data_IF_186908890880
#
_entry.id   IF_186908890880
#
_cell.length_a   1.000
_cell.length_b   1.000
_cell.length_c   1.000
_cell.angle_alpha   90.00
_cell.angle_beta   90.00
_cell.angle_gamma   90.00
#
_symmetry.space_group_name_H-M   'P 1'
#
loop_
_entity.id
_entity.type
_entity.pdbx_description
1 polymer ?
#
# COMPACT_ATOMS: atom_id res chain seq x y z
N UNK A 1 4.87 31.24 -0.41
CA UNK A 1 3.59 31.32 1.04
C UNK A 1 2.81 30.27 0.09
N UNK A 2 2.42 29.12 0.93
CA UNK A 2 2.22 27.82 0.97
C UNK A 2 0.39 28.31 1.44
N UNK A 3 -0.48 28.13 0.37
CA UNK A 3 -1.85 28.31 0.31
C UNK A 3 -2.53 27.46 1.63
N UNK A 4 -1.65 26.58 2.28
CA UNK A 4 -2.40 25.32 2.94
C UNK A 4 -2.74 26.08 4.60
N UNK A 5 -1.54 26.89 5.17
CA UNK A 5 -1.49 27.08 6.15
C UNK A 5 -2.31 28.53 6.85
N UNK A 6 -2.62 29.41 5.51
CA UNK A 6 -3.34 30.41 5.60
C UNK A 6 -5.35 30.21 5.53
N UNK A 7 -4.92 29.08 4.73
CA UNK A 7 -7.18 27.78 4.74
C UNK A 7 -7.35 28.03 6.46
N UNK A 8 -6.08 26.84 6.86
CA UNK A 8 -6.30 26.47 8.31
C UNK A 8 -6.43 27.92 9.33
N UNK A 9 -6.19 28.45 9.21
CA UNK A 9 -6.37 30.14 10.44
C UNK A 9 -7.10 30.23 10.14
N UNK A 10 -8.25 30.22 9.09
CA UNK A 10 -9.94 30.80 8.80
C UNK A 10 -10.61 30.56 9.89
N UNK A 11 -11.93 31.10 10.19
CA UNK A 11 -12.51 31.03 11.02
C UNK A 11 -13.21 29.65 11.21
N UNK A 12 -13.53 28.95 9.89
CA UNK A 12 -13.92 27.46 10.26
C UNK A 12 -13.25 26.73 10.63
N UNK A 13 -11.96 27.19 10.82
CA UNK A 13 -11.23 26.08 11.73
C UNK A 13 -10.65 26.51 12.78
N UNK A 14 -11.43 27.41 13.73
CA UNK A 14 -11.33 27.87 15.15
C UNK A 14 -11.56 27.21 16.17
N UNK A 15 -13.00 27.01 15.95
CA UNK A 15 -13.42 25.70 16.89
C UNK A 15 -13.23 24.63 16.54
N UNK A 16 -12.89 23.90 16.26
CA UNK A 16 -11.84 22.62 15.84
C UNK A 16 -10.76 22.12 16.91
N UNK A 17 -11.53 21.10 17.63
CA UNK A 17 -10.06 19.93 18.25
C UNK A 17 -9.24 20.08 17.18
N UNK A 18 -7.71 20.99 17.48
CA UNK A 18 -7.17 21.74 16.65
C UNK A 18 -6.15 20.54 15.79
N UNK A 19 -6.02 18.97 16.28
CA UNK A 19 -5.62 18.34 15.71
C UNK A 19 -6.32 17.52 14.31
N UNK A 20 -6.72 16.72 14.81
CA UNK A 20 -7.88 15.73 13.85
C UNK A 20 -8.22 16.78 12.89
N UNK A 21 -9.33 17.76 12.71
CA UNK A 21 -9.83 19.00 11.96
C UNK A 21 -8.83 18.79 11.01
N UNK A 22 -7.77 19.49 11.28
CA UNK A 22 -6.86 19.89 10.29
C UNK A 22 -6.00 18.97 9.54
N UNK A 23 -6.01 17.73 10.08
CA UNK A 23 -5.46 16.64 9.29
C UNK A 23 -6.33 16.37 7.88
N UNK A 24 -7.60 16.26 8.96
CA UNK A 24 -8.72 15.93 7.23
C UNK A 24 -8.45 16.57 6.64
N UNK A 25 -9.06 17.81 7.07
CA UNK A 25 -9.04 19.51 5.80
C UNK A 25 -7.72 19.01 4.46
N UNK A 26 -6.99 18.52 5.28
CA UNK A 26 -5.53 18.29 4.60
C UNK A 26 -5.73 17.23 3.40
N UNK A 27 -6.00 16.01 4.44
CA UNK A 27 -6.22 14.82 3.39
C UNK A 27 -7.61 15.05 2.35
N UNK A 28 -8.51 15.83 3.19
CA UNK A 28 -9.63 16.59 1.64
C UNK A 28 -9.18 17.07 0.93
N UNK A 29 -8.27 17.86 1.06
CA UNK A 29 -7.95 19.14 0.02
C UNK A 29 -6.65 18.36 -0.90
N UNK A 30 -6.13 17.21 -0.59
CA UNK A 30 -5.21 16.36 -1.79
C UNK A 30 -6.32 15.76 -2.42
N UNK A 31 -7.14 14.82 -1.74
CA UNK A 31 -8.25 14.22 -2.30
C UNK A 31 -8.90 15.07 -3.23
N UNK A 32 -9.16 16.36 -2.92
CA UNK A 32 -9.99 17.17 -4.15
C UNK A 32 -9.46 17.71 -5.49
N UNK A 33 -7.95 17.86 -5.11
CA UNK A 33 -6.95 18.57 -6.10
C UNK A 33 -6.30 17.17 -7.44
N UNK A 34 -6.22 15.92 -6.60
CA UNK A 34 -5.45 14.91 -7.29
C UNK A 34 -7.14 14.48 -8.11
N UNK A 35 -8.10 14.33 -7.55
CA UNK A 35 -9.37 13.58 -8.51
C UNK A 35 -9.68 14.55 -9.38
N UNK A 36 -9.66 16.27 -9.58
CA UNK A 36 -10.22 17.16 -10.26
C UNK A 36 -8.55 16.53 -11.11
N UNK A 37 -7.58 16.20 -10.94
CA UNK A 37 -6.22 16.36 -12.13
C UNK A 37 -6.21 14.84 -12.58
N UNK A 38 -6.86 13.78 -11.59
CA UNK A 38 -7.04 12.37 -12.02
C UNK A 38 -6.56 12.34 -13.46
N UNK A 39 -7.09 12.35 -14.65
CA UNK A 39 -7.06 12.01 -15.65
C UNK A 39 -5.73 12.51 -16.48
N UNK A 40 -5.10 13.52 -15.73
CA UNK A 40 -3.65 14.01 -16.27
C UNK A 40 -2.61 13.54 -15.49
N UNK A 41 -2.68 12.74 -14.17
CA UNK A 41 -1.92 12.31 -13.52
C UNK A 41 -1.79 10.94 -13.60
N UNK A 42 -2.65 9.98 -13.15
CA UNK A 42 -2.70 8.90 -13.38
C UNK A 42 -2.32 8.01 -14.55
N UNK A 43 -1.32 7.36 -14.69
CA UNK A 43 -0.88 6.58 -16.03
C UNK A 43 -0.65 7.31 -17.23
N UNK A 44 -0.78 8.49 -17.37
CA UNK A 44 -0.82 9.38 -18.83
C UNK A 44 -0.06 9.13 -19.23
N UNK A 45 1.58 8.83 -19.12
CA UNK A 45 2.66 8.48 -19.80
C UNK A 45 2.38 7.34 -20.63
N UNK A 46 3.39 7.31 -21.98
CA UNK A 46 3.02 5.50 -22.33
C UNK A 46 3.95 5.32 -21.85
N UNK A 47 4.66 5.59 -21.19
CA UNK A 47 6.10 5.26 -20.03
C UNK A 47 5.56 4.31 -18.86
N UNK A 48 4.67 4.84 -18.48
CA UNK A 48 3.87 3.90 -17.14
C UNK A 48 3.09 2.86 -17.88
N UNK A 49 2.28 3.01 -18.99
CA UNK A 49 1.95 2.05 -19.81
C UNK A 49 2.53 0.74 -19.85
N UNK A 50 3.85 0.77 -20.69
CA UNK A 50 5.16 -0.02 -20.59
C UNK A 50 5.63 -0.82 -19.57
N UNK A 51 5.29 0.23 -18.33
CA UNK A 51 6.09 -0.84 -16.74
C UNK A 51 4.58 -1.07 -16.50
N UNK A 52 3.34 -1.08 -16.45
CA UNK A 52 2.42 -1.53 -16.27
C UNK A 52 2.05 -3.05 -17.19
N UNK A 53 2.52 -2.52 -18.53
CA UNK A 53 2.63 -4.03 -18.90
C UNK A 53 3.93 -5.07 -18.81
N UNK A 54 4.85 -4.85 -18.49
CA UNK A 54 5.89 -5.02 -18.27
C UNK A 54 5.61 -6.09 -16.46
N UNK A 55 5.26 -5.77 -15.71
CA UNK A 55 4.70 -6.02 -14.64
C UNK A 55 3.72 -6.64 -14.31
N UNK A 56 2.85 -6.94 -15.48
CA UNK A 56 1.76 -7.99 -15.80
C UNK A 56 2.65 -8.92 -16.15
N UNK A 57 3.14 -9.05 -17.31
CA UNK A 57 4.29 -10.42 -17.95
C UNK A 57 5.07 -10.93 -16.96
N UNK A 58 5.85 -10.43 -15.58
CA UNK A 58 6.49 -10.44 -14.31
C UNK A 58 5.93 -11.28 -13.70
N UNK A 59 4.63 -11.01 -12.92
CA UNK A 59 3.39 -11.59 -12.67
C UNK A 59 2.61 -12.91 -13.33
N UNK A 60 2.84 -13.36 -14.61
CA UNK A 60 2.47 -13.91 -15.57
C UNK A 60 3.40 -15.01 -15.40
N UNK A 61 4.93 -14.35 -15.84
CA UNK A 61 5.70 -15.86 -15.92
C UNK A 61 6.34 -16.27 -14.13
N UNK A 62 6.01 -15.58 -13.10
CA UNK A 62 6.08 -15.98 -12.06
C UNK A 62 5.08 -16.83 -11.08
N UNK A 63 3.68 -16.40 -11.96
CA UNK A 63 2.74 -17.43 -11.25
C UNK A 63 2.62 -18.96 -11.07
N UNK A 64 3.54 -19.61 -11.68
CA UNK A 64 3.54 -21.05 -11.71
C UNK A 64 4.83 -21.36 -10.39
N UNK A 65 5.67 -20.44 -10.13
CA UNK A 65 6.77 -20.76 -9.09
C UNK A 65 6.36 -19.98 -7.53
N UNK A 66 5.48 -18.60 -7.52
CA UNK A 66 5.26 -17.80 -6.50
C UNK A 66 4.05 -18.34 -5.85
N UNK A 67 3.82 -19.52 -5.15
CA UNK A 67 3.26 -20.01 -4.41
C UNK A 67 3.47 -19.57 -2.90
N UNK A 68 2.74 -19.64 -2.37
CA UNK A 68 2.36 -19.98 -0.77
C UNK A 68 2.96 -20.51 0.02
N UNK A 69 4.06 -20.29 1.02
CA UNK A 69 4.97 -20.71 1.28
C UNK A 69 4.66 -21.87 2.46
N UNK A 70 5.11 -23.07 1.78
CA UNK A 70 4.33 -24.46 2.74
C UNK A 70 4.30 -24.03 4.34
N UNK A 71 3.54 -24.91 4.86
CA UNK A 71 3.77 -25.27 6.03
C UNK A 71 2.62 -23.81 6.88
N UNK A 72 2.14 -23.08 6.55
CA UNK A 72 1.06 -22.45 6.84
C UNK A 72 -0.06 -22.44 7.33
N UNK A 73 -0.50 -22.37 8.50
CA UNK A 73 -2.06 -22.65 8.78
C UNK A 73 -3.11 -22.24 8.59
N UNK A 74 -4.07 -22.76 8.32
CA UNK A 74 -5.02 -22.80 7.57
C UNK A 74 -5.70 -21.26 7.41
N UNK A 75 -5.62 -21.06 8.80
CA UNK A 75 -6.03 -19.47 8.92
C UNK A 75 -4.96 -18.25 8.19
N UNK A 76 -3.67 -18.57 8.30
CA UNK A 76 -2.56 -18.14 7.95
C UNK A 76 -3.29 -17.64 5.70
N UNK A 77 -3.47 -19.21 5.38
CA UNK A 77 -3.89 -18.68 4.32
C UNK A 77 -5.19 -18.31 3.72
N UNK A 78 -6.37 -18.46 4.82
CA UNK A 78 -7.56 -17.51 4.64
C UNK A 78 -7.07 -16.27 4.64
N UNK A 79 -6.57 -15.63 5.51
CA UNK A 79 -5.98 -14.44 5.68
C UNK A 79 -5.01 -13.74 4.64
N UNK A 80 -4.51 -14.73 3.81
CA UNK A 80 -3.37 -14.23 2.93
C UNK A 80 -4.41 -14.11 1.55
N UNK A 81 -5.50 -14.76 1.33
CA UNK A 81 -6.34 -14.78 0.62
C UNK A 81 -7.30 -13.52 0.64
N UNK A 82 -8.07 -13.28 1.93
CA UNK A 82 -8.67 -11.77 2.08
C UNK A 82 -7.10 -10.49 1.62
N UNK A 83 -5.93 -10.37 1.88
CA UNK A 83 -4.91 -9.41 1.50
C UNK A 83 -4.98 -9.51 -0.03
N UNK A 84 -4.97 -10.57 -0.54
CA UNK A 84 -5.01 -10.60 -2.06
C UNK A 84 -6.16 -9.98 -2.58
N UNK A 85 -7.13 -9.76 -2.20
CA UNK A 85 -8.82 -9.61 -2.37
C UNK A 85 -8.61 -7.96 -2.24
N UNK A 86 -7.92 -7.69 -0.89
CA UNK A 86 -7.67 -6.56 -0.83
C UNK A 86 -6.58 -5.33 -1.53
N UNK A 87 -5.87 -5.91 -1.81
CA UNK A 87 -4.87 -5.16 -2.41
C UNK A 87 -5.12 -5.13 -3.97
N UNK A 88 -6.10 -5.90 -4.85
CA UNK A 88 -6.93 -5.88 -6.32
C UNK A 88 -7.90 -4.78 -5.89
N UNK A 89 -8.17 -4.00 -4.90
CA UNK A 89 -8.93 -2.54 -5.10
C UNK A 89 -8.38 -1.56 -5.04
N UNK A 90 -6.78 -1.76 -4.80
CA UNK A 90 -6.23 -0.82 -5.71
C UNK A 90 -6.36 -0.02 -7.11
N UNK A 91 -7.19 -0.82 -7.90
CA UNK A 91 -7.45 0.50 -9.03
C UNK A 91 -8.88 1.15 -8.97
N UNK A 92 -9.41 0.75 -7.79
CA UNK A 92 -10.56 1.19 -7.65
C UNK A 92 -11.29 2.70 -7.16
N UNK A 93 -9.98 2.89 -6.45
CA UNK A 93 -9.60 4.29 -6.14
C UNK A 93 -9.06 5.07 -6.69
N UNK A 94 -9.40 6.45 -6.65
CA UNK A 94 -8.54 7.51 -7.68
C UNK A 94 -7.76 8.47 -6.50
N UNK A 95 -8.17 8.38 -4.95
CA UNK A 95 -7.35 9.44 -4.21
C UNK A 95 -6.08 8.59 -3.86
N UNK A 96 -4.51 9.24 -3.54
CA UNK A 96 -3.77 8.26 -3.25
C UNK A 96 -3.56 7.97 -2.21
N UNK A 97 -4.11 8.50 -0.95
CA UNK A 97 -4.38 7.90 0.56
C UNK A 97 -4.82 6.36 0.38
N UNK A 98 -6.36 6.47 -0.28
CA UNK A 98 -7.31 5.76 -0.47
C UNK A 98 -6.70 4.57 -1.24
N UNK A 99 -5.47 4.86 -2.40
CA UNK A 99 -4.91 3.47 -2.64
C UNK A 99 -3.75 2.89 -1.96
N UNK A 100 -3.22 4.05 -0.63
CA UNK A 100 -2.16 3.58 0.04
C UNK A 100 -2.89 2.78 0.92
N UNK A 101 -3.99 3.08 1.81
CA UNK A 101 -4.51 2.41 2.47
C UNK A 101 -4.82 1.09 2.39
N UNK A 102 -5.28 1.05 0.87
CA UNK A 102 -6.08 -0.61 0.54
C UNK A 102 -3.98 -1.60 0.39
N UNK A 103 -3.75 -0.68 0.01
CA UNK A 103 -1.91 -1.48 -0.09
C UNK A 103 -1.56 -1.95 1.43
N UNK A 104 -1.77 -0.91 2.52
CA UNK A 104 -0.90 -0.57 3.85
C UNK A 104 -2.19 -1.77 4.21
N UNK A 105 -3.78 -2.33 4.59
CA UNK A 105 -3.79 -3.00 4.92
C UNK A 105 -3.50 -4.69 4.29
N UNK A 106 -3.65 -4.70 2.83
CA UNK A 106 -2.87 -6.02 2.62
C UNK A 106 -1.77 -6.40 3.09
N UNK A 107 -0.61 -5.10 3.13
CA UNK A 107 0.62 -5.34 3.62
C UNK A 107 0.39 -5.96 5.02
N UNK A 108 -0.57 -5.33 6.14
CA UNK A 108 -0.65 -5.54 7.23
C UNK A 108 -1.09 -6.65 7.60
N UNK A 109 -1.92 -7.29 6.94
CA UNK A 109 -2.39 -8.68 7.12
C UNK A 109 -1.50 -9.60 7.18
N UNK A 110 -0.43 -9.54 6.11
CA UNK A 110 0.63 -10.36 5.57
C UNK A 110 1.92 -10.21 6.58
N UNK A 111 2.23 -8.82 7.34
CA UNK A 111 2.89 -8.70 8.43
C UNK A 111 2.33 -9.61 9.94
N UNK A 112 1.15 -9.77 9.54
CA UNK A 112 0.16 -10.36 10.76
C UNK A 112 0.48 -11.92 11.20
N UNK A 113 0.40 -12.40 9.72
CA UNK A 113 0.82 -13.71 9.22
C UNK A 113 2.67 -14.27 9.84
N UNK A 114 3.12 -13.15 9.56
CA UNK A 114 4.29 -13.47 9.49
C UNK A 114 4.63 -13.23 11.21
N UNK A 115 4.25 -12.62 11.95
CA UNK A 115 4.56 -12.59 13.30
C UNK A 115 3.26 -13.58 14.44
N UNK A 116 2.36 -14.21 13.62
CA UNK A 116 1.85 -14.68 14.22
C UNK A 116 2.69 -16.52 13.93
N UNK A 117 3.43 -16.68 12.80
CA UNK A 117 4.33 -17.91 12.65
C UNK A 117 5.56 -17.56 13.30
N UNK A 118 5.86 -16.63 13.28
CA UNK A 118 7.17 -16.64 14.24
C UNK A 118 7.51 -16.67 15.66
N UNK A 119 5.78 -16.08 16.39
CA UNK A 119 4.89 -16.89 17.68
C UNK A 119 4.93 -18.58 17.71
N UNK A 120 4.36 -18.88 16.69
CA UNK A 120 4.81 -21.30 16.94
C UNK A 120 5.95 -21.48 16.99
N UNK A 121 6.76 -20.64 16.25
CA UNK A 121 8.20 -21.43 15.92
C UNK A 121 9.00 -21.80 17.23
N UNK A 122 8.39 -21.11 18.62
CA UNK A 122 9.06 -21.32 19.51
C UNK A 122 9.58 -19.73 20.27
N UNK A 123 9.21 -18.46 20.30
CA UNK A 123 9.03 -17.33 20.96
C UNK A 123 10.25 -16.84 21.49
N UNK A 124 10.71 -15.72 21.44
CA UNK A 124 11.35 -14.67 22.03
C UNK A 124 13.49 -15.13 22.41
N UNK A 125 13.86 -15.84 21.09
CA UNK A 125 15.07 -15.00 20.57
C UNK A 125 15.37 -14.35 19.66
N UNK A 126 16.02 -13.12 19.57
CA UNK A 126 16.34 -12.62 19.02
C UNK A 126 16.79 -12.60 17.68
N UNK A 127 17.30 -13.55 17.26
CA UNK A 127 18.13 -14.74 16.66
C UNK A 127 18.13 -14.86 14.81
N UNK A 128 17.10 -14.42 14.23
CA UNK A 128 16.83 -14.65 13.14
C UNK A 128 15.54 -13.92 12.55
N UNK A 129 16.26 -12.55 12.83
CA UNK A 129 15.31 -10.72 11.78
C UNK A 129 15.45 -11.97 10.17
N UNK A 130 16.21 -12.04 9.93
CA UNK A 130 16.38 -12.89 8.39
C UNK A 130 15.66 -13.82 7.79
N UNK A 131 14.87 -14.78 8.76
CA UNK A 131 13.55 -15.89 8.71
C UNK A 131 12.24 -14.82 8.51
N UNK A 132 12.13 -14.17 9.44
CA UNK A 132 10.81 -12.85 9.23
C UNK A 132 10.76 -12.48 8.33
N UNK A 133 11.91 -11.38 7.43
CA UNK A 133 11.75 -10.85 6.90
C UNK A 133 12.00 -11.34 5.38
N UNK A 134 13.11 -12.49 5.12
CA UNK A 134 12.88 -13.96 4.34
C UNK A 134 10.98 -14.27 3.93
N UNK A 135 10.38 -14.52 4.93
CA UNK A 135 9.01 -15.15 5.02
C UNK A 135 8.33 -13.96 4.75
N UNK A 136 8.50 -12.68 5.14
CA UNK A 136 7.46 -11.73 4.56
C UNK A 136 7.70 -11.23 3.32
N UNK A 137 9.13 -11.26 2.51
CA UNK A 137 9.28 -11.14 1.28
C UNK A 137 8.60 -12.02 0.11
N UNK A 138 8.86 -13.70 0.70
CA UNK A 138 7.97 -14.65 -0.28
C UNK A 138 6.48 -14.51 -0.24
N UNK A 139 5.46 -14.07 0.69
CA UNK A 139 4.43 -13.66 0.97
C UNK A 139 3.93 -12.52 0.36
N UNK A 140 4.72 -11.20 0.60
CA UNK A 140 4.50 -10.05 -0.46
C UNK A 140 4.72 -10.45 -2.21
N UNK A 141 5.92 -11.21 -2.64
CA UNK A 141 5.53 -11.67 -3.83
C UNK A 141 4.86 -12.19 -4.66
N UNK A 142 4.37 -13.50 -3.52
CA UNK A 142 2.92 -14.38 -3.58
C UNK A 142 2.10 -13.78 -3.77
N UNK A 143 1.53 -12.99 -3.24
CA UNK A 143 0.55 -11.82 -2.64
C UNK A 143 0.35 -11.16 -3.97
N UNK A 144 1.18 -10.29 -4.62
CA UNK A 144 1.06 -9.31 -5.62
C UNK A 144 1.25 -10.16 -7.04
N UNK A 145 1.68 -11.41 -6.99
CA UNK A 145 1.19 -12.01 -8.35
C UNK A 145 0.26 -12.86 -8.12
N UNK A 146 0.01 -13.44 -7.19
CA UNK A 146 -1.20 -13.96 -6.92
C UNK A 146 -2.85 -13.02 -7.42
N UNK A 147 -2.80 -11.79 -6.66
CA UNK A 147 -3.56 -11.25 -6.53
C UNK A 147 -3.63 -10.77 -7.85
N UNK A 148 -2.20 -10.16 -8.90
CA UNK A 148 -2.34 -9.47 -9.83
C UNK A 148 -2.97 -8.23 -10.21
N UNK A 149 -2.68 -7.22 -9.34
CA UNK A 149 -3.67 -6.14 -9.51
C UNK A 149 -3.09 -5.37 -10.55
N UNK A 150 -4.56 -4.80 -10.85
CA UNK A 150 -4.54 -3.83 -12.38
C UNK A 150 -3.73 -2.73 -12.47
N UNK A 151 -2.62 -2.43 -13.19
CA UNK A 151 -2.16 -1.07 -13.62
C UNK A 151 -0.96 -1.11 -11.98
N UNK A 152 -0.54 -2.19 -11.56
CA UNK A 152 -0.22 -2.40 -9.97
C UNK A 152 1.03 -1.03 -9.97
N UNK A 153 2.11 -0.85 -11.13
CA UNK A 153 3.05 -0.05 -10.97
C UNK A 153 2.53 1.23 -11.14
N UNK A 154 1.51 1.60 -11.77
CA UNK A 154 0.99 3.47 -11.74
C UNK A 154 0.21 3.73 -10.33
N UNK A 155 -0.83 2.32 -10.11
CA UNK A 155 -1.27 2.58 -8.67
C UNK A 155 -0.18 2.33 -7.26
N UNK A 156 1.14 2.37 -7.31
CA UNK A 156 1.96 2.00 -6.51
C UNK A 156 2.72 3.74 -6.59
N UNK A 157 3.36 3.92 -8.02
CA UNK A 157 3.70 5.32 -8.26
C UNK A 157 3.36 6.46 -8.06
N UNK A 158 2.18 6.61 -8.19
CA UNK A 158 0.85 7.36 -8.52
C UNK A 158 0.87 7.78 -6.46
N UNK A 159 0.82 6.80 -6.21
CA UNK A 159 0.24 7.00 -4.33
C UNK A 159 1.64 7.39 -3.30
N UNK A 160 2.64 6.92 -4.36
CA UNK A 160 4.13 7.47 -3.80
C UNK A 160 3.97 9.22 -3.72
N UNK A 161 4.16 9.17 -5.36
CA UNK A 161 4.04 10.36 -5.91
C UNK A 161 3.53 11.83 -5.32
N UNK A 162 2.05 11.51 -4.82
CA UNK A 162 0.92 12.43 -4.85
C UNK A 162 0.36 12.25 -3.71
N UNK A 163 0.51 11.09 -2.65
CA UNK A 163 0.88 11.30 -1.11
C UNK A 163 1.24 12.84 -1.04
N UNK A 164 0.75 13.60 0.14
CA UNK A 164 1.32 14.32 1.01
C UNK A 164 2.62 14.12 2.08
N UNK A 165 4.14 14.49 1.47
CA UNK A 165 5.23 14.26 1.86
C UNK A 165 5.11 13.94 3.39
N UNK A 166 4.57 15.46 4.33
CA UNK A 166 3.91 14.93 5.51
C UNK A 166 3.53 14.06 6.11
N UNK A 167 2.39 13.48 5.34
CA UNK A 167 1.06 12.56 5.76
C UNK A 167 1.55 11.09 5.67
N UNK A 168 3.16 10.93 4.49
CA UNK A 168 3.31 10.01 4.32
C UNK A 168 4.19 9.21 5.37
N UNK A 169 3.22 8.25 6.06
CA UNK A 169 3.98 7.41 7.59
C UNK A 169 5.12 6.66 7.17
N UNK A 170 6.09 6.31 8.40
CA UNK A 170 7.02 5.63 8.27
C UNK A 170 6.79 4.13 7.72
N UNK A 171 5.46 3.80 7.61
CA UNK A 171 4.43 2.51 7.72
C UNK A 171 4.10 2.60 6.32
N UNK A 172 3.37 3.77 5.39
CA UNK A 172 3.27 3.44 4.12
C UNK A 172 4.69 3.58 3.58
N UNK A 173 5.55 4.20 3.95
CA UNK A 173 6.91 4.07 3.21
C UNK A 173 7.80 3.01 2.99
N UNK A 174 7.70 2.17 4.42
CA UNK A 174 8.00 0.71 4.28
C UNK A 174 7.02 0.03 3.42
N UNK A 175 5.54 0.05 3.28
CA UNK A 175 5.08 -1.11 2.95
C UNK A 175 4.87 -0.43 1.48
N UNK A 176 5.28 0.26 0.92
CA UNK A 176 5.63 0.79 -0.71
C UNK A 176 7.61 0.50 -1.21
N UNK A 177 7.76 0.47 -0.38
CA UNK A 177 9.47 -0.28 -0.23
C UNK A 177 9.74 -1.40 -0.45
N UNK A 178 8.74 -2.43 0.40
CA UNK A 178 8.41 -3.77 0.02
C UNK A 178 7.61 -4.06 -1.14
N UNK A 179 6.96 -3.34 -1.57
CA UNK A 179 6.14 -3.78 -2.63
C UNK A 179 6.50 -3.36 -4.54
N UNK A 180 7.46 -2.62 -4.29
CA UNK A 180 8.35 -2.44 -5.48
C UNK A 180 8.99 -2.76 -5.91
#
# INVERSE_FOLDING_TARGET
SSAVPRLLETEAFQDARAGDAHEFALEGLEKFIVLKLYKLLFRHSPADIREDEAVVARFQAAAATAAIPPGLSQQAVKTFEAAATEIQKVDQWRAPRDKAVCMLNAYRMVEGIVVEEAFKQGGLTPKDNHGEEGLMRRLLVALIVKASPPNFFSNLEFSWAFRHPTRLTAEEHRCFTELS
#
